data_IF_649245373173
#
_entry.id   IF_649245373173
#
_cell.length_a   1.000
_cell.length_b   1.000
_cell.length_c   1.000
_cell.angle_alpha   90.00
_cell.angle_beta   90.00
_cell.angle_gamma   90.00
#
_symmetry.space_group_name_H-M   'P 1'
#
loop_
_entity.id
_entity.type
_entity.pdbx_description
1 polymer ?
#
# COMPACT_ATOMS: atom_id res chain seq x y z
N UNK A 1 -18.77 8.22 1.68
CA UNK A 1 -17.77 9.56 3.41
C UNK A 1 -17.56 10.75 2.28
N UNK A 2 -16.94 10.82 1.57
CA UNK A 2 -16.19 11.91 0.57
C UNK A 2 -18.03 12.93 0.66
N UNK A 3 -18.91 12.44 0.25
CA UNK A 3 -19.85 12.88 0.13
C UNK A 3 -20.51 13.81 1.28
N UNK A 4 -20.45 12.61 2.61
CA UNK A 4 -21.71 13.21 3.67
C UNK A 4 -20.27 14.28 4.11
N UNK A 5 -18.96 14.27 4.16
CA UNK A 5 -17.99 15.19 4.65
C UNK A 5 -18.04 16.78 4.27
N UNK A 6 -18.47 16.54 2.51
CA UNK A 6 -18.32 17.64 1.53
C UNK A 6 -20.60 18.53 1.94
N UNK A 7 -20.91 17.41 2.66
CA UNK A 7 -22.35 18.34 3.19
C UNK A 7 -22.65 18.70 4.44
N UNK A 8 -20.95 18.46 5.36
CA UNK A 8 -20.70 18.96 6.67
C UNK A 8 -21.36 18.06 7.66
N UNK A 9 -21.98 16.59 7.11
CA UNK A 9 -23.05 15.62 7.69
C UNK A 9 -22.11 14.90 8.76
N UNK A 10 -20.19 15.14 8.48
CA UNK A 10 -19.22 14.40 9.62
C UNK A 10 -18.22 15.59 10.02
N UNK A 11 -18.27 15.61 11.07
CA UNK A 11 -17.06 16.61 11.33
C UNK A 11 -15.54 16.40 10.18
N UNK A 12 -15.23 16.78 9.83
CA UNK A 12 -13.70 16.95 9.33
C UNK A 12 -12.42 16.63 9.75
N UNK A 13 -11.56 15.78 10.12
CA UNK A 13 -10.78 15.67 10.59
C UNK A 13 -9.86 16.65 10.86
N UNK A 14 -9.61 17.29 12.35
CA UNK A 14 -8.86 18.41 12.25
C UNK A 14 -7.38 18.32 11.49
N UNK A 15 -6.83 19.30 10.79
CA UNK A 15 -5.80 19.43 10.13
C UNK A 15 -5.08 19.21 11.09
N UNK A 16 -3.41 18.46 10.76
CA UNK A 16 -2.70 18.25 12.06
C UNK A 16 -1.74 19.10 11.51
N UNK A 17 -1.32 20.11 11.94
CA UNK A 17 -0.43 21.40 11.57
C UNK A 17 0.82 21.19 12.37
N UNK A 18 1.49 19.93 13.23
CA UNK A 18 2.29 19.40 13.28
C UNK A 18 3.50 19.41 12.19
N UNK A 19 5.01 19.47 12.34
CA UNK A 19 5.30 19.22 11.07
C UNK A 19 5.96 17.81 10.29
N UNK A 20 5.44 16.84 10.97
CA UNK A 20 5.23 15.46 10.45
C UNK A 20 3.24 15.51 9.44
N UNK A 21 2.80 16.12 9.81
CA UNK A 21 1.37 16.24 9.07
C UNK A 21 1.94 17.29 8.09
N UNK A 22 2.34 18.41 8.23
CA UNK A 22 3.04 19.39 6.60
C UNK A 22 3.61 18.38 5.68
N UNK A 23 4.67 17.73 6.68
CA UNK A 23 5.36 16.76 5.40
C UNK A 23 4.52 16.25 4.67
N UNK A 24 3.78 15.50 5.23
CA UNK A 24 2.69 14.04 5.09
C UNK A 24 1.68 14.63 3.72
N UNK A 25 1.25 16.07 3.98
CA UNK A 25 0.39 16.61 3.00
C UNK A 25 1.07 17.10 1.79
N UNK A 26 2.58 17.46 1.58
CA UNK A 26 3.54 18.04 0.62
C UNK A 26 3.93 16.60 -0.05
N UNK A 27 4.05 15.54 0.82
CA UNK A 27 4.27 14.15 0.11
C UNK A 27 2.96 13.60 -0.77
N UNK A 28 1.94 14.29 -0.16
CA UNK A 28 0.43 13.07 -0.71
C UNK A 28 0.03 13.66 -2.03
N UNK A 29 0.33 15.61 -2.30
CA UNK A 29 0.38 16.26 -3.31
C UNK A 29 0.87 15.84 -4.31
N UNK A 30 2.50 15.47 -4.04
CA UNK A 30 3.12 15.07 -4.91
C UNK A 30 2.91 13.67 -5.64
N UNK A 31 2.65 13.11 -4.93
CA UNK A 31 1.81 11.08 -4.76
C UNK A 31 0.85 11.54 -6.19
N UNK A 32 -0.02 12.55 -5.65
CA UNK A 32 -1.09 12.71 -6.71
C UNK A 32 -0.77 13.53 -7.66
N UNK A 33 -0.29 14.57 -7.46
CA UNK A 33 -0.41 15.53 -8.84
C UNK A 33 1.20 15.05 -9.77
N UNK A 34 1.81 14.45 -9.49
CA UNK A 34 3.39 14.28 -9.85
C UNK A 34 2.99 12.69 -10.31
N UNK A 35 2.73 11.90 -9.47
CA UNK A 35 3.12 10.22 -9.98
C UNK A 35 1.47 9.70 -10.07
N UNK A 36 0.46 10.73 -10.22
CA UNK A 36 -0.88 10.13 -9.94
C UNK A 36 -1.41 8.99 -9.80
N UNK A 37 -0.84 8.67 -8.00
CA UNK A 37 -1.27 7.36 -7.81
C UNK A 37 -2.45 7.31 -7.06
N UNK A 38 -3.21 6.62 -7.08
CA UNK A 38 -4.83 6.44 -6.64
C UNK A 38 -4.62 6.34 -5.05
N UNK A 39 -5.72 7.21 -4.30
CA UNK A 39 -6.02 7.38 -3.22
C UNK A 39 -5.90 6.15 -1.89
N UNK A 40 -6.27 5.19 -2.55
CA UNK A 40 -5.76 4.02 -1.89
C UNK A 40 -4.47 3.70 -1.60
N UNK A 41 -3.82 3.84 -2.62
CA UNK A 41 -2.19 3.68 -2.58
C UNK A 41 -1.63 4.72 -1.98
N UNK A 42 -1.85 5.68 -1.64
CA UNK A 42 -1.15 6.78 -1.50
C UNK A 42 -1.68 7.20 0.17
N UNK A 43 -2.68 6.66 0.50
CA UNK A 43 -3.18 6.47 2.03
C UNK A 43 -2.31 5.52 2.91
N UNK A 44 -1.85 4.63 1.83
CA UNK A 44 -0.92 3.28 2.94
C UNK A 44 0.37 3.76 2.75
N UNK A 45 0.71 4.24 1.79
CA UNK A 45 2.19 5.43 1.99
C UNK A 45 2.22 6.13 2.93
N UNK A 46 1.33 6.70 2.92
CA UNK A 46 1.40 8.31 4.17
C UNK A 46 1.44 7.40 5.27
N UNK A 47 0.79 6.63 5.66
CA UNK A 47 0.61 6.11 7.11
C UNK A 47 2.25 4.91 7.43
N UNK A 48 2.46 4.58 6.35
CA UNK A 48 4.33 3.98 7.04
C UNK A 48 5.24 4.96 6.85
N UNK A 49 5.13 6.43 6.01
CA UNK A 49 6.28 7.25 6.16
C UNK A 49 5.65 7.67 7.50
N UNK A 50 4.49 8.45 7.95
CA UNK A 50 4.29 9.02 9.22
C UNK A 50 4.74 7.86 10.38
N UNK A 51 4.62 6.46 10.49
CA UNK A 51 5.10 5.78 11.29
C UNK A 51 6.34 5.64 11.96
N UNK A 52 7.46 6.18 10.20
CA UNK A 52 8.82 6.45 10.35
C UNK A 52 8.91 7.65 11.11
N UNK A 53 8.54 8.67 10.69
CA UNK A 53 8.64 10.16 10.99
C UNK A 53 8.51 10.30 12.03
N UNK A 54 7.14 9.87 12.98
CA UNK A 54 6.77 10.08 14.34
C UNK A 54 7.40 9.17 15.33
N UNK A 55 8.20 8.32 14.68
CA UNK A 55 9.17 7.24 15.43
C UNK A 55 10.52 7.94 15.49
N UNK A 56 10.74 9.05 15.12
CA UNK A 56 12.05 9.39 14.83
C UNK A 56 12.09 11.16 15.52
N UNK A 57 11.07 11.83 14.89
CA UNK A 57 10.70 13.26 15.57
C UNK A 57 9.82 13.36 16.11
N UNK A 58 8.99 12.90 16.65
CA UNK A 58 7.68 12.48 17.50
C UNK A 58 6.44 13.83 16.70
N UNK A 59 7.06 15.06 17.18
CA UNK A 59 6.32 16.38 16.72
C UNK A 59 7.18 17.60 16.69
N UNK A 60 8.29 16.94 16.65
CA UNK A 60 9.88 17.85 16.23
C UNK A 60 9.95 18.62 14.90
N UNK A 61 10.52 19.10 14.71
CA UNK A 61 11.58 19.64 13.61
C UNK A 61 12.06 18.47 12.93
N UNK A 62 11.56 18.14 11.43
CA UNK A 62 12.18 16.72 10.54
C UNK A 62 13.33 17.35 10.05
N UNK A 63 14.51 16.66 10.87
CA UNK A 63 15.86 16.40 10.33
C UNK A 63 16.17 15.12 9.41
N UNK A 64 16.76 15.06 8.77
CA UNK A 64 17.32 14.07 7.19
C UNK A 64 18.19 13.77 8.11
N UNK A 65 19.48 14.02 8.51
CA UNK A 65 20.77 13.94 8.61
C UNK A 65 20.60 13.18 9.80
N UNK A 66 19.61 13.51 10.81
CA UNK A 66 19.59 11.96 11.52
C UNK A 66 19.55 10.78 11.85
N UNK A 67 18.73 10.64 10.84
CA UNK A 67 18.26 9.58 10.14
C UNK A 67 18.98 8.54 9.63
N UNK A 68 19.96 7.59 10.15
CA UNK A 68 20.42 6.77 9.60
C UNK A 68 20.15 5.21 8.60
N UNK A 69 20.88 4.76 7.94
CA UNK A 69 20.62 3.90 7.36
C UNK A 69 20.32 2.43 8.02
N UNK A 70 21.21 2.57 9.30
CA UNK A 70 21.01 1.30 10.86
C UNK A 70 19.48 1.51 11.13
N UNK A 71 18.58 3.26 11.63
CA UNK A 71 17.96 3.37 12.19
C UNK A 71 16.75 3.00 10.79
N UNK A 72 16.54 3.05 9.71
CA UNK A 72 15.98 2.65 9.33
C UNK A 72 15.38 1.00 8.79
N UNK A 73 16.63 0.31 8.63
CA UNK A 73 16.79 -1.05 8.52
C UNK A 73 15.99 -1.20 9.84
N UNK A 74 16.32 -0.59 11.26
CA UNK A 74 15.82 -1.37 12.36
C UNK A 74 14.23 -1.04 12.48
N UNK A 75 13.88 -0.06 11.98
CA UNK A 75 12.30 0.51 11.52
C UNK A 75 12.00 -0.68 10.49
N UNK A 76 12.49 -0.79 9.50
CA UNK A 76 11.49 -2.14 8.75
C UNK A 76 11.71 -3.46 9.69
N UNK A 77 12.74 -3.92 9.95
CA UNK A 77 12.39 -5.18 10.78
C UNK A 77 11.74 -4.67 11.87
N UNK A 78 11.29 -3.98 12.20
CA UNK A 78 10.35 -3.36 13.42
C UNK A 78 8.45 -4.25 12.45
N UNK A 79 8.72 -3.36 11.43
CA UNK A 79 7.36 -3.47 10.58
C UNK A 79 7.11 -4.69 10.11
N UNK A 80 8.65 -5.24 9.76
CA UNK A 80 8.46 -7.08 9.52
C UNK A 80 7.77 -7.79 10.48
N UNK A 81 7.62 -7.44 11.35
CA UNK A 81 6.56 -8.52 12.16
C UNK A 81 4.95 -8.06 12.31
N UNK A 82 4.64 -7.26 11.96
CA UNK A 82 3.61 -6.94 11.55
C UNK A 82 2.89 -7.51 10.36
N UNK A 83 3.68 -8.42 9.37
CA UNK A 83 3.18 -8.95 8.26
C UNK A 83 3.36 -10.27 8.27
N UNK A 84 2.49 -11.35 8.15
CA UNK A 84 2.35 -12.45 7.88
C UNK A 84 2.78 -12.84 6.53
N UNK A 85 3.39 -11.92 5.45
CA UNK A 85 3.30 -12.39 4.06
C UNK A 85 4.55 -11.62 3.87
N UNK A 86 5.73 -11.79 3.62
CA UNK A 86 6.89 -11.67 2.73
C UNK A 86 6.69 -10.89 1.82
N UNK A 87 5.27 -10.89 0.45
CA UNK A 87 5.07 -9.88 -0.19
C UNK A 87 4.65 -8.54 0.69
N UNK A 88 3.86 -8.94 1.58
CA UNK A 88 3.72 -7.45 1.87
C UNK A 88 4.55 -6.01 2.57
N UNK A 89 5.23 -7.33 3.09
CA UNK A 89 6.59 -6.44 2.73
C UNK A 89 7.05 -5.49 1.34
N UNK A 90 6.70 -5.73 0.18
CA UNK A 90 7.59 -5.09 -0.71
C UNK A 90 6.50 -4.02 -0.96
N UNK A 91 5.35 -3.88 0.06
CA UNK A 91 4.68 -2.03 -0.08
C UNK A 91 5.81 -1.75 0.64
N UNK A 92 5.84 -1.67 1.70
CA UNK A 92 6.87 -0.77 2.51
C UNK A 92 7.66 -0.63 2.54
N UNK A 93 8.72 -1.13 1.65
CA UNK A 93 10.28 -1.43 0.84
C UNK A 93 9.51 -0.12 -0.30
N UNK A 94 8.67 -0.15 -0.90
CA UNK A 94 8.25 0.92 -2.11
C UNK A 94 7.63 2.10 -1.69
N UNK A 95 6.78 2.15 -0.38
CA UNK A 95 6.33 3.21 0.02
C UNK A 95 7.35 4.02 0.67
N UNK A 96 8.63 3.33 1.26
CA UNK A 96 9.68 4.18 2.24
C UNK A 96 10.82 4.67 1.02
N UNK A 97 11.16 3.34 -0.10
CA UNK A 97 11.82 4.18 -0.84
C UNK A 97 11.65 5.35 -1.78
N UNK A 98 10.27 5.39 -2.24
CA UNK A 98 9.36 6.08 -2.84
C UNK A 98 9.54 7.92 -2.04
N UNK A 99 9.18 7.80 -0.73
CA UNK A 99 9.03 8.83 -0.23
C UNK A 99 11.06 9.72 0.37
N UNK A 100 11.84 8.24 0.04
CA UNK A 100 13.26 9.09 0.07
C UNK A 100 13.98 9.53 -1.08
N UNK A 101 12.88 8.95 -1.91
CA UNK A 101 13.63 9.32 -3.51
C UNK A 101 12.86 10.93 -3.80
N UNK A 102 11.96 10.61 -2.88
CA UNK A 102 11.08 12.26 -3.29
C UNK A 102 12.03 13.23 -2.81
N UNK A 103 12.33 13.11 -1.31
CA UNK A 103 12.87 14.12 -0.62
C UNK A 103 14.34 14.27 -0.87
N UNK A 104 15.54 13.10 -1.59
CA UNK A 104 16.52 13.35 -2.51
C UNK A 104 15.83 14.02 -3.90
N UNK A 105 14.75 14.53 -4.61
CA UNK A 105 14.53 15.09 -5.22
C UNK A 105 14.38 16.69 -5.05
N UNK A 106 14.29 16.68 -3.87
CA UNK A 106 14.37 18.39 -3.17
C UNK A 106 15.47 18.77 -2.52
N UNK A 107 16.67 17.48 -2.57
CA UNK A 107 18.11 18.07 -2.27
C UNK A 107 18.58 17.48 -1.07
N UNK A 108 17.87 16.53 -0.03
CA UNK A 108 18.23 16.18 1.10
C UNK A 108 19.16 14.92 0.51
N UNK A 109 19.96 14.82 1.09
CA UNK A 109 20.97 13.37 1.54
C UNK A 109 20.75 12.33 1.85
N UNK A 110 19.05 11.75 0.98
CA UNK A 110 18.11 10.60 1.48
C UNK A 110 18.95 9.67 0.56
N UNK A 111 19.79 9.03 -0.41
CA UNK A 111 20.43 7.94 -0.92
C UNK A 111 20.99 6.61 -0.44
N UNK A 112 21.45 6.96 0.40
CA UNK A 112 21.86 5.81 1.57
C UNK A 112 20.73 5.33 2.44
N UNK A 113 19.97 5.85 3.02
CA UNK A 113 18.30 5.33 3.08
C UNK A 113 17.82 4.69 2.09
N UNK A 114 17.36 5.07 0.66
CA UNK A 114 17.16 4.13 -0.10
C UNK A 114 17.99 2.82 -0.63
N UNK A 115 18.95 2.30 -0.47
CA UNK A 115 20.05 1.56 -0.04
C UNK A 115 19.67 0.63 0.74
N UNK A 116 19.19 1.15 1.84
CA UNK A 116 18.95 0.69 3.41
C UNK A 116 18.03 -0.50 3.31
N UNK A 117 16.82 -0.19 1.96
CA UNK A 117 16.11 -1.04 1.89
C UNK A 117 16.23 -1.69 1.04
N UNK A 118 16.30 -3.03 1.38
CA UNK A 118 15.83 -4.09 0.17
C UNK A 118 14.66 -4.82 -0.16
N UNK A 119 14.26 -5.06 -0.98
CA UNK A 119 13.26 -6.13 -1.45
C UNK A 119 13.40 -7.22 -0.99
N UNK A 120 12.78 -7.74 0.56
CA UNK A 120 12.68 -9.27 0.81
C UNK A 120 12.63 -10.83 -0.56
N UNK A 121 13.16 -11.73 -0.32
CA UNK A 121 13.11 -12.22 -1.60
C UNK A 121 12.16 -13.05 -1.95
N UNK A 122 11.68 -13.05 -2.57
CA UNK A 122 9.93 -13.84 -3.20
C UNK A 122 9.99 -14.83 -3.79
N UNK A 123 10.19 -15.66 -3.42
CA UNK A 123 10.34 -17.02 -4.04
C UNK A 123 9.14 -17.84 -4.50
N UNK A 124 7.79 -17.02 -4.43
CA UNK A 124 6.80 -18.10 -4.49
C UNK A 124 6.57 -17.23 -5.83
N UNK A 125 7.44 -16.43 -6.69
CA UNK A 125 7.13 -16.16 -7.90
C UNK A 125 8.14 -17.09 -8.69
N UNK A 126 8.63 -17.99 -7.81
CA UNK A 126 9.70 -19.41 -8.44
C UNK A 126 8.90 -20.16 -8.77
N UNK A 127 7.81 -20.57 -8.59
CA UNK A 127 6.72 -21.65 -8.97
C UNK A 127 5.91 -21.35 -10.15
N UNK A 128 5.67 -22.19 -11.15
CA UNK A 128 4.69 -21.84 -11.80
C UNK A 128 3.34 -21.35 -11.32
N UNK A 129 2.49 -20.71 -12.08
CA UNK A 129 0.81 -20.05 -11.59
C UNK A 129 0.47 -21.42 -11.41
N UNK A 130 -0.46 -20.81 -10.39
CA UNK A 130 -1.48 -22.16 -9.64
C UNK A 130 -2.23 -21.82 -10.37
N UNK A 131 -2.44 -23.05 -11.67
CA UNK A 131 -4.36 -22.84 -12.13
C UNK A 131 -4.78 -24.27 -11.74
N UNK A 132 -6.36 -23.46 -12.10
CA UNK A 132 -7.15 -24.74 -11.50
C UNK A 132 -6.71 -25.63 -12.58
N UNK A 133 -7.59 -27.35 -12.34
CA UNK A 133 -7.20 -27.97 -13.26
C UNK A 133 -8.62 -28.47 -14.42
N UNK A 134 -8.60 -28.80 -15.08
CA UNK A 134 -9.97 -28.81 -15.92
C UNK A 134 -11.02 -29.27 -14.68
N UNK A 135 -11.08 -30.27 -14.11
CA UNK A 135 -12.04 -31.08 -13.33
C UNK A 135 -12.63 -30.39 -12.20
N UNK A 136 -10.97 -29.19 -11.74
CA UNK A 136 -11.89 -28.69 -10.77
C UNK A 136 -12.59 -27.14 -10.88
N UNK A 137 -12.30 -26.81 -12.63
CA UNK A 137 -13.16 -25.83 -13.23
C UNK A 137 -14.82 -26.28 -13.04
N UNK A 138 -14.92 -27.66 -13.61
CA UNK A 138 -16.34 -28.29 -14.14
C UNK A 138 -17.21 -28.32 -12.38
N UNK A 139 -16.08 -28.85 -11.57
CA UNK A 139 -16.74 -28.59 -10.02
C UNK A 139 -17.25 -27.61 -9.60
N UNK A 140 -16.21 -26.21 -9.69
CA UNK A 140 -16.60 -25.05 -9.44
C UNK A 140 -18.22 -24.80 -10.40
N UNK A 141 -18.52 -24.60 -11.81
CA UNK A 141 -19.35 -24.66 -12.39
C UNK A 141 -20.48 -25.19 -11.92
N UNK A 142 -19.98 -26.52 -11.53
CA UNK A 142 -21.49 -27.19 -11.25
C UNK A 142 -22.00 -27.00 -9.43
N UNK A 143 -20.86 -26.46 -8.63
CA UNK A 143 -21.41 -25.94 -7.53
C UNK A 143 -22.36 -24.94 -7.80
N UNK A 144 -21.87 -23.86 -8.41
CA UNK A 144 -22.64 -22.45 -8.62
C UNK A 144 -24.00 -22.53 -9.08
N UNK A 145 -24.57 -23.37 -9.97
CA UNK A 145 -25.80 -23.87 -10.61
C UNK A 145 -26.96 -23.99 -9.71
N UNK A 146 -26.73 -23.55 -8.10
CA UNK A 146 -27.42 -23.48 -7.54
C UNK A 146 -28.65 -22.35 -7.01
N UNK A 147 -29.63 -22.91 -6.84
CA UNK A 147 -30.51 -21.66 -6.55
C UNK A 147 -30.31 -20.46 -5.49
N UNK A 148 -30.32 -19.42 -5.98
CA UNK A 148 -30.55 -18.57 -4.71
C UNK A 148 -30.15 -17.39 -5.48
N UNK A 149 -30.45 -16.02 -4.72
CA UNK A 149 -29.88 -14.56 -5.27
C UNK A 149 -28.80 -14.42 -5.29
N UNK A 150 -27.97 -14.82 -3.93
CA UNK A 150 -26.44 -14.77 -3.42
C UNK A 150 -25.92 -16.09 -4.72
N UNK A 151 -26.18 -16.67 -5.21
CA UNK A 151 -25.94 -17.83 -5.93
C UNK A 151 -25.54 -17.73 -7.22
N UNK A 152 -26.32 -16.76 -7.85
CA UNK A 152 -26.67 -16.20 -9.35
C UNK A 152 -25.97 -15.00 -9.51
N UNK A 153 -25.82 -14.40 -8.13
CA UNK A 153 -24.95 -13.37 -8.22
C UNK A 153 -23.26 -13.97 -8.23
N UNK A 154 -22.95 -15.07 -7.65
CA UNK A 154 -21.38 -15.49 -7.50
C UNK A 154 -21.38 -16.21 -8.87
N UNK A 155 -22.11 -17.32 -9.12
CA UNK A 155 -22.34 -17.47 -10.85
C UNK A 155 -22.05 -16.46 -12.08
N UNK A 156 -22.30 -15.47 -11.80
CA UNK A 156 -22.15 -14.43 -12.85
C UNK A 156 -21.16 -14.24 -12.83
N UNK A 157 -20.51 -13.40 -11.54
CA UNK A 157 -18.92 -13.20 -11.27
C UNK A 157 -17.83 -14.48 -11.62
N UNK A 158 -18.03 -15.76 -11.29
CA UNK A 158 -17.24 -16.81 -11.89
C UNK A 158 -17.29 -16.67 -13.24
N UNK A 159 -17.98 -17.01 -13.96
CA UNK A 159 -18.45 -16.77 -15.45
C UNK A 159 -17.53 -15.72 -15.61
N UNK A 160 -17.82 -14.23 -15.51
CA UNK A 160 -17.01 -13.27 -16.04
C UNK A 160 -15.74 -13.59 -15.88
N UNK A 161 -15.06 -13.94 -14.93
CA UNK A 161 -13.60 -14.13 -14.69
C UNK A 161 -13.15 -15.73 -15.48
N UNK A 162 -13.63 -16.47 -15.49
CA UNK A 162 -13.57 -17.68 -16.02
C UNK A 162 -13.44 -17.28 -17.39
N UNK A 163 -14.53 -17.37 -18.05
CA UNK A 163 -14.70 -16.76 -19.59
C UNK A 163 -14.52 -15.45 -20.34
N UNK A 164 -14.19 -14.36 -19.27
CA UNK A 164 -13.60 -13.24 -20.33
C UNK A 164 -12.59 -12.98 -19.43
N UNK A 165 -11.88 -13.59 -18.48
CA UNK A 165 -10.61 -13.37 -17.65
C UNK A 165 -10.18 -12.61 -17.27
N UNK A 166 -11.99 -11.66 -16.57
CA UNK A 166 -11.91 -10.33 -15.91
C UNK A 166 -10.95 -10.60 -14.74
N UNK A 167 -10.58 -9.99 -13.58
CA UNK A 167 -10.33 -9.47 -12.74
C UNK A 167 -11.29 -8.89 -11.42
N UNK A 168 -11.67 -9.61 -10.11
CA UNK A 168 -12.09 -9.04 -9.26
C UNK A 168 -12.52 -7.65 -8.98
N UNK A 169 -11.43 -6.60 -9.48
CA UNK A 169 -11.53 -5.47 -9.54
C UNK A 169 -12.13 -4.70 -10.64
N UNK A 170 -12.20 -5.38 -11.64
CA UNK A 170 -12.89 -4.93 -13.02
C UNK A 170 -14.18 -5.30 -13.25
#
# INVERSE_FOLDING_TARGET
LVVLRAADAIASKPLDTTAVGQELRRYDQYMEQVRGLAPKTREGALRLVEALLRKHFGDDVIQFEVITPERVRRFFAAQAKNYKAPTSLGAVVSALRGYFRWRASLGDRTHALVGALAYPANWQLASLPKSLEPAEVEQLEAALGQSGPSMRRADAMVRCMLDLGLRSGE
#
